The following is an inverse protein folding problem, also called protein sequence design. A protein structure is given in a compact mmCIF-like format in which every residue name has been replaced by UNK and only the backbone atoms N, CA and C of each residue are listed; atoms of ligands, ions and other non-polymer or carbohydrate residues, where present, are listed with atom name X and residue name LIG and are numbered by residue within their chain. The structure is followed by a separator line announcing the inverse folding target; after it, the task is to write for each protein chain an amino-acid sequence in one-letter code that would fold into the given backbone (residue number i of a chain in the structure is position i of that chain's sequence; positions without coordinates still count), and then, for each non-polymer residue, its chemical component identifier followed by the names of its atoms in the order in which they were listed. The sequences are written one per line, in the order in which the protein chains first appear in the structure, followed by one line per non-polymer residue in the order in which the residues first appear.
data_IF_611241903579
#
_entry.id   IF_611241903579
#
_cell.length_a   1.000
_cell.length_b   1.000
_cell.length_c   1.000
_cell.angle_alpha   90.00
_cell.angle_beta   90.00
_cell.angle_gamma   90.00
#
_symmetry.space_group_name_H-M   'P 1'
#
loop_
_entity.id
_entity.type
_entity.pdbx_description
1 polymer ?
#
# COMPACT_ATOMS: atom_id res chain seq x y z
N UNK A 1 -13.70 22.83 -14.45
CA UNK A 1 -13.21 22.98 -15.37
C UNK A 1 -14.24 22.19 -16.44
N UNK A 2 -14.66 22.84 -17.70
CA UNK A 2 -15.44 23.09 -18.67
C UNK A 2 -14.66 21.15 -19.31
N UNK A 3 -15.70 20.34 -20.08
CA UNK A 3 -15.18 18.83 -20.82
C UNK A 3 -13.99 19.63 -21.64
N UNK A 4 -12.81 18.67 -21.88
CA UNK A 4 -11.83 19.32 -22.53
C UNK A 4 -12.04 19.76 -24.24
N UNK A 5 -11.05 20.19 -24.57
CA UNK A 5 -11.06 20.63 -25.87
C UNK A 5 -11.12 18.96 -26.89
N UNK A 6 -11.65 19.01 -28.23
CA UNK A 6 -11.04 18.02 -28.89
C UNK A 6 -9.32 17.55 -28.73
N UNK A 7 -8.86 18.34 -29.28
CA UNK A 7 -7.21 18.74 -29.04
C UNK A 7 -6.37 18.57 -27.86
N UNK A 8 -7.32 18.87 -26.12
CA UNK A 8 -6.61 18.72 -24.98
C UNK A 8 -7.05 17.14 -24.95
N UNK A 9 -7.80 16.71 -25.38
CA UNK A 9 -8.48 15.41 -25.33
C UNK A 9 -7.63 14.43 -25.95
N UNK A 10 -6.99 14.36 -26.85
CA UNK A 10 -6.09 14.17 -28.23
C UNK A 10 -4.65 13.92 -27.35
N UNK A 11 -4.13 15.32 -26.81
CA UNK A 11 -3.07 15.50 -26.32
C UNK A 11 -3.13 14.61 -24.56
N UNK A 12 -4.27 14.48 -23.98
CA UNK A 12 -4.16 13.23 -22.88
C UNK A 12 -4.25 11.77 -23.12
N UNK A 13 -4.80 11.24 -24.31
CA UNK A 13 -4.67 10.31 -25.17
C UNK A 13 -3.03 9.89 -25.26
N UNK A 14 -2.66 10.19 -26.34
CA UNK A 14 -1.18 10.54 -26.56
C UNK A 14 -0.15 10.28 -25.12
N UNK A 15 -0.34 11.86 -24.16
CA UNK A 15 0.53 11.18 -22.50
C UNK A 15 -0.04 9.99 -21.96
N UNK A 16 -1.55 9.40 -22.17
CA UNK A 16 -1.64 8.00 -21.35
C UNK A 16 -0.46 6.70 -22.21
N UNK A 17 -0.28 7.03 -23.90
CA UNK A 17 -0.14 6.25 -24.47
C UNK A 17 1.77 6.36 -24.45
N UNK A 18 2.22 6.68 -24.28
CA UNK A 18 3.61 7.57 -23.94
C UNK A 18 4.01 7.20 -23.08
N UNK A 19 3.25 7.28 -21.56
CA UNK A 19 3.65 7.18 -20.48
C UNK A 19 3.82 5.30 -19.97
N UNK A 20 3.37 4.67 -21.13
CA UNK A 20 3.16 3.04 -20.95
C UNK A 20 4.71 3.40 -21.64
N UNK A 21 5.20 3.75 -22.71
CA UNK A 21 6.84 3.42 -23.40
C UNK A 21 7.46 3.75 -22.27
N UNK A 22 7.34 4.43 -21.17
CA UNK A 22 8.46 5.24 -19.89
C UNK A 22 8.04 4.35 -18.73
N UNK A 23 7.51 3.67 -19.02
CA UNK A 23 7.26 2.75 -17.43
C UNK A 23 7.23 0.85 -17.62
N UNK A 24 6.51 1.10 -18.49
CA UNK A 24 6.46 -0.66 -19.16
C UNK A 24 7.90 -1.03 -20.11
N UNK A 25 8.61 -1.55 -19.75
CA UNK A 25 9.63 -2.24 -20.72
C UNK A 25 9.48 -3.27 -21.38
N UNK A 26 8.15 -4.14 -21.45
CA UNK A 26 7.17 -5.03 -21.95
C UNK A 26 6.64 -4.61 -22.77
N UNK A 27 6.30 -3.20 -23.09
CA UNK A 27 5.26 -2.59 -24.22
C UNK A 27 6.44 -2.40 -25.65
N UNK A 28 6.12 -3.28 -26.49
CA UNK A 28 6.61 -3.38 -28.06
C UNK A 28 5.87 -2.12 -28.83
N UNK A 29 4.85 -1.79 -29.14
CA UNK A 29 4.27 -0.98 -29.88
C UNK A 29 3.11 -0.22 -29.78
N UNK A 30 2.34 1.11 -30.37
CA UNK A 30 1.62 1.93 -30.06
C UNK A 30 0.29 1.03 -30.13
N UNK A 31 -0.23 0.05 -31.23
CA UNK A 31 -0.95 -0.75 -31.42
C UNK A 31 -1.16 -1.54 -30.64
N UNK A 32 -0.64 -2.27 -29.71
CA UNK A 32 -0.15 -2.77 -28.68
C UNK A 32 -0.96 -2.49 -27.32
N UNK A 33 -0.19 -1.48 -26.95
CA UNK A 33 -0.89 -0.44 -25.97
C UNK A 33 -1.98 -0.05 -26.13
N UNK A 34 -2.52 0.22 -27.23
CA UNK A 34 -4.02 0.82 -28.02
C UNK A 34 -4.96 -0.61 -27.32
N UNK A 35 -4.66 -1.40 -27.96
CA UNK A 35 -5.59 -2.92 -28.22
C UNK A 35 -5.45 -3.70 -26.74
N UNK A 36 -4.25 -3.93 -26.09
CA UNK A 36 -4.39 -4.65 -25.42
C UNK A 36 -3.81 -4.09 -24.15
N UNK A 37 -3.96 -2.86 -23.51
CA UNK A 37 -3.34 -2.79 -21.97
C UNK A 37 -4.71 -2.13 -21.33
N UNK A 38 -5.12 -2.58 -20.66
CA UNK A 38 -6.50 -2.78 -19.31
C UNK A 38 -6.22 -1.64 -19.05
N UNK A 39 -4.62 -1.30 -18.60
CA UNK A 39 -5.00 0.10 -17.79
C UNK A 39 -5.05 1.17 -18.24
N UNK A 40 -4.86 1.33 -19.99
CA UNK A 40 -5.35 2.41 -20.94
C UNK A 40 -6.47 2.80 -20.53
N UNK A 41 -7.24 1.09 -21.01
CA UNK A 41 -8.33 1.17 -21.52
C UNK A 41 -9.75 1.92 -20.16
N UNK A 42 -8.68 1.33 -18.96
CA UNK A 42 -9.85 1.87 -17.49
C UNK A 42 -9.63 3.40 -16.95
N UNK A 43 -8.47 3.81 -17.92
CA UNK A 43 -8.31 5.37 -17.61
C UNK A 43 -8.87 5.87 -18.47
N UNK A 44 -9.41 6.02 -20.02
CA UNK A 44 -10.23 6.44 -20.84
C UNK A 44 -11.37 6.49 -20.58
N UNK A 45 -11.95 5.48 -20.22
CA UNK A 45 -13.63 4.67 -19.83
C UNK A 45 -13.48 5.72 -18.55
N UNK A 46 -12.86 5.89 -17.62
CA UNK A 46 -13.03 6.82 -16.34
C UNK A 46 -12.91 8.11 -16.93
N UNK A 47 -11.85 9.01 -17.69
CA UNK A 47 -12.71 10.03 -18.46
C UNK A 47 -13.49 10.64 -18.73
N UNK A 48 -14.08 9.33 -20.00
CA UNK A 48 -15.65 9.52 -20.19
C UNK A 48 -17.15 9.84 -18.94
N UNK A 49 -16.49 8.64 -18.51
CA UNK A 49 -17.46 8.67 -17.02
C UNK A 49 -17.23 9.49 -16.31
N UNK A 50 -16.30 10.58 -15.82
CA UNK A 50 -16.07 11.53 -15.25
C UNK A 50 -16.53 13.18 -15.75
N UNK A 51 -16.50 13.07 -17.12
CA UNK A 51 -17.35 14.00 -17.77
C UNK A 51 -18.58 13.77 -17.85
N UNK A 52 -18.95 12.41 -18.00
CA UNK A 52 -20.87 12.35 -17.57
C UNK A 52 -21.03 12.48 -15.92
N UNK A 53 -20.29 12.14 -15.10
CA UNK A 53 -20.73 12.65 -13.89
C UNK A 53 -20.60 14.22 -13.27
N UNK A 54 -20.33 14.90 -14.01
CA UNK A 54 -19.70 15.99 -13.57
C UNK A 54 -20.71 17.17 -14.60
N UNK A 55 -21.54 16.55 -15.48
CA UNK A 55 -22.72 16.90 -16.31
C UNK A 55 -24.26 16.26 -15.33
N UNK A 56 -24.13 15.80 -14.19
CA UNK A 56 -25.42 15.16 -13.25
C UNK A 56 -25.97 13.59 -14.08
N UNK A 57 -24.74 13.22 -15.10
CA UNK A 57 -25.92 12.12 -16.21
C UNK A 57 -25.20 10.89 -14.81
N UNK A 58 -25.59 10.64 -13.55
CA UNK A 58 -24.78 10.02 -12.56
C UNK A 58 -25.12 8.24 -13.03
N UNK A 59 -26.25 8.01 -13.46
CA UNK A 59 -26.66 6.94 -13.34
C UNK A 59 -25.74 6.27 -15.02
N UNK A 60 -25.27 7.32 -15.70
CA UNK A 60 -24.92 6.60 -17.11
C UNK A 60 -23.50 6.61 -16.82
N UNK A 61 -23.01 8.16 -16.22
CA UNK A 61 -21.41 7.37 -15.57
C UNK A 61 -21.07 5.69 -14.91
N UNK A 62 -21.85 6.04 -14.22
CA UNK A 62 -21.40 4.27 -13.28
C UNK A 62 -22.01 3.31 -14.27
N UNK A 63 -22.92 2.95 -14.98
CA UNK A 63 -23.02 2.18 -16.01
C UNK A 63 -22.32 2.13 -16.52
N UNK A 64 -21.45 3.09 -17.01
CA UNK A 64 -20.49 3.12 -18.34
C UNK A 64 -18.70 2.57 -17.14
N UNK A 65 -18.68 3.14 -15.58
CA UNK A 65 -18.18 2.44 -15.01
C UNK A 65 -17.65 1.00 -14.97
N UNK A 66 -19.12 0.40 -14.93
CA UNK A 66 -19.43 -0.76 -14.51
C UNK A 66 -18.81 -2.05 -15.82
N UNK A 67 -19.31 -0.82 -16.96
CA UNK A 67 -19.11 -1.67 -18.20
C UNK A 67 -17.36 -2.02 -18.13
N UNK A 68 -16.85 -0.66 -17.75
CA UNK A 68 -14.69 -0.48 -18.09
C UNK A 68 -14.48 -1.62 -16.84
N UNK A 69 -14.94 -2.03 -15.61
CA UNK A 69 -14.99 -2.62 -14.64
C UNK A 69 -15.00 -4.38 -15.16
N UNK A 70 -15.37 -4.25 -16.12
CA UNK A 70 -16.33 -5.82 -16.40
C UNK A 70 -15.20 -6.50 -17.50
N UNK A 71 -14.62 -5.23 -18.63
CA UNK A 71 -13.61 -5.29 -19.62
C UNK A 71 -12.08 -5.46 -19.37
N UNK A 72 -11.86 -4.66 -18.14
CA UNK A 72 -10.54 -4.64 -17.88
C UNK A 72 -10.04 -4.74 -16.05
N UNK A 73 -10.76 -5.54 -15.81
CA UNK A 73 -10.84 -5.54 -13.97
C UNK A 73 -10.75 -4.77 -13.14
N UNK A 74 -10.27 -3.33 -13.61
CA UNK A 74 -10.43 -2.07 -12.76
C UNK A 74 -11.23 -1.24 -12.31
N UNK A 75 -11.90 -1.07 -10.99
CA UNK A 75 -13.13 0.04 -10.47
C UNK A 75 -12.36 1.02 -10.10
N UNK A 76 -12.53 1.93 -11.52
CA UNK A 76 -12.69 2.97 -10.96
C UNK A 76 -14.10 4.11 -11.06
N UNK A 77 -14.49 4.63 -9.74
CA UNK A 77 -15.45 5.66 -9.39
C UNK A 77 -15.68 6.97 -10.12
N UNK A 78 -16.59 7.05 -11.21
CA UNK A 78 -16.98 7.94 -11.82
C UNK A 78 -16.74 9.29 -10.98
N UNK A 79 -16.81 9.89 -9.78
CA UNK A 79 -16.27 10.64 -9.24
C UNK A 79 -15.02 10.81 -9.05
N UNK A 80 -14.10 9.73 -8.87
CA UNK A 80 -12.66 9.81 -8.61
C UNK A 80 -12.11 10.89 -9.54
N UNK A 81 -10.97 11.90 -8.70
CA UNK A 81 -10.40 12.45 -9.64
C UNK A 81 -9.01 12.53 -10.24
N UNK A 82 -8.41 12.52 -11.27
CA UNK A 82 -7.17 11.87 -11.74
C UNK A 82 -6.46 13.04 -12.54
N UNK A 83 -5.32 13.02 -12.20
CA UNK A 83 -4.31 13.81 -13.01
C UNK A 83 -3.86 13.19 -14.17
N UNK A 84 -3.01 13.55 -15.00
CA UNK A 84 -2.20 13.37 -16.09
C UNK A 84 -0.78 12.32 -16.28
N UNK A 85 -1.08 11.67 -17.05
CA UNK A 85 0.09 10.66 -16.76
C UNK A 85 0.22 9.28 -15.77
N UNK A 86 -1.16 8.79 -15.69
CA UNK A 86 -2.21 8.29 -14.42
C UNK A 86 -1.63 6.72 -14.87
N UNK A 87 -0.53 5.80 -14.51
CA UNK A 87 -0.09 4.39 -15.34
C UNK A 87 -1.11 3.40 -14.31
N UNK A 88 -1.52 2.36 -14.62
CA UNK A 88 -1.79 1.26 -14.25
C UNK A 88 -1.51 0.48 -14.88
N UNK A 89 -0.51 -0.62 -13.74
CA UNK A 89 0.32 -1.89 -14.31
C UNK A 89 -0.25 -2.67 -13.78
N UNK A 90 -0.20 -3.90 -14.55
CA UNK A 90 -1.31 -4.78 -14.50
C UNK A 90 -2.78 -4.77 -13.57
N UNK A 91 -3.72 -4.17 -14.04
CA UNK A 91 -4.73 -3.63 -12.87
C UNK A 91 -5.47 -4.56 -12.38
N UNK A 92 -5.41 -5.64 -13.11
CA UNK A 92 -6.72 -6.35 -12.29
C UNK A 92 -6.44 -6.30 -10.60
N UNK A 93 -8.26 -6.22 -10.31
CA UNK A 93 -8.09 -6.15 -8.79
C UNK A 93 -7.96 -4.26 -8.21
N UNK A 94 -7.60 -3.37 -9.01
CA UNK A 94 -7.46 -2.17 -8.75
C UNK A 94 -8.77 -1.64 -8.45
N UNK A 95 -9.41 -0.89 -7.49
CA UNK A 95 -10.22 -0.05 -6.97
C UNK A 95 -10.41 1.19 -6.40
N UNK A 96 -10.51 2.24 -6.88
CA UNK A 96 -10.21 3.60 -6.52
C UNK A 96 -11.61 4.25 -6.43
N UNK A 97 -12.13 4.85 -5.53
CA UNK A 97 -13.35 4.92 -4.62
C UNK A 97 -13.62 6.55 -4.91
N UNK A 98 -14.63 7.12 -4.71
CA UNK A 98 -15.71 8.25 -5.06
C UNK A 98 -14.73 9.67 -4.92
N UNK A 99 -13.82 9.69 -3.80
CA UNK A 99 -13.59 10.52 -3.39
C UNK A 99 -12.07 11.00 -3.72
N UNK A 100 -11.37 9.77 -3.95
CA UNK A 100 -10.20 9.52 -4.35
C UNK A 100 -9.51 10.79 -5.05
N UNK A 101 -8.25 11.24 -4.85
CA UNK A 101 -7.68 12.37 -5.69
C UNK A 101 -6.26 11.52 -5.90
N UNK A 102 -6.37 11.68 -7.26
CA UNK A 102 -5.03 10.70 -7.68
C UNK A 102 -3.88 11.91 -8.36
N UNK A 103 -2.66 12.45 -8.06
CA UNK A 103 -2.01 13.34 -8.46
C UNK A 103 -1.43 12.82 -10.34
N UNK A 104 -0.96 13.76 -10.83
CA UNK A 104 -0.22 13.73 -11.97
C UNK A 104 1.27 12.75 -11.53
N UNK A 105 1.41 11.99 -12.91
CA UNK A 105 2.37 10.94 -12.91
C UNK A 105 2.47 9.53 -12.07
N UNK A 106 1.29 9.21 -11.32
CA UNK A 106 1.19 7.94 -10.34
C UNK A 106 1.29 7.10 -10.94
N UNK A 107 1.71 6.12 -10.42
CA UNK A 107 1.67 4.31 -10.71
C UNK A 107 0.90 3.76 -9.87
N UNK A 108 -0.19 2.86 -9.88
CA UNK A 108 -0.49 1.66 -9.49
C UNK A 108 -0.54 0.42 -9.96
N UNK A 109 -0.13 -0.42 -9.08
CA UNK A 109 0.01 -2.02 -9.89
C UNK A 109 -1.06 -2.66 -9.28
N UNK A 110 -1.56 -3.64 -9.80
CA UNK A 110 -2.41 -4.68 -9.76
C UNK A 110 -3.03 -5.04 -8.33
N UNK A 111 -4.19 -5.02 -7.82
CA UNK A 111 -4.54 -5.49 -6.62
C UNK A 111 -4.86 -4.30 -5.40
N UNK A 112 -4.58 -3.03 -6.05
CA UNK A 112 -4.24 -2.04 -5.24
C UNK A 112 -5.64 -0.96 -4.52
N UNK A 113 -5.90 -0.76 -3.88
CA UNK A 113 -7.18 -0.03 -3.19
C UNK A 113 -7.25 0.91 -2.57
N UNK A 114 -7.73 2.07 -3.05
CA UNK A 114 -7.72 3.60 -2.87
C UNK A 114 -9.29 3.65 -1.95
N UNK A 115 -9.54 3.15 -0.39
CA UNK A 115 -11.01 2.72 -0.03
C UNK A 115 -11.49 4.18 1.27
N UNK A 116 -12.72 3.81 1.42
CA UNK A 116 -13.44 4.44 2.79
C UNK A 116 -13.07 3.50 3.41
N UNK A 117 -12.79 4.29 4.88
CA UNK A 117 -12.84 4.20 6.28
C UNK A 117 -14.31 4.30 7.01
N UNK A 118 -15.25 5.29 6.20
CA UNK A 118 -16.76 5.97 6.71
C UNK A 118 -18.00 5.66 5.74
N UNK A 119 -18.46 5.45 6.20
CA UNK A 119 -20.06 5.27 5.90
C UNK A 119 -20.61 6.43 5.54
N UNK A 120 -19.90 7.70 6.33
CA UNK A 120 -20.83 8.98 6.12
C UNK A 120 -20.05 9.29 4.57
N UNK A 121 -21.16 10.17 4.00
CA UNK A 121 -20.87 11.31 2.84
C UNK A 121 -20.13 12.30 2.58
N UNK A 122 -18.88 12.70 1.72
CA UNK A 122 -18.38 13.32 2.09
C UNK A 122 -16.66 12.60 1.45
N UNK A 123 -15.58 13.32 1.76
CA UNK A 123 -14.19 13.20 1.57
C UNK A 123 -13.62 11.80 2.58
N UNK A 124 -13.39 10.56 2.09
CA UNK A 124 -13.10 9.85 2.76
C UNK A 124 -12.24 8.51 1.90
N UNK A 125 -12.09 8.98 0.92
CA UNK A 125 -10.87 8.32 0.37
C UNK A 125 -9.28 8.90 -0.08
N UNK A 126 -8.30 8.56 -0.06
CA UNK A 126 -7.03 8.94 -0.08
C UNK A 126 -7.11 10.15 -1.03
N UNK A 127 -6.04 10.74 -0.25
CA UNK A 127 -5.13 11.87 -2.12
C UNK A 127 -3.85 11.76 -2.13
N UNK A 128 -3.60 11.21 -3.22
CA UNK A 128 -2.30 10.89 -3.86
C UNK A 128 -1.81 12.18 -4.22
N UNK A 129 -0.41 12.46 -3.65
CA UNK A 129 0.42 13.58 -4.58
C UNK A 129 1.25 12.91 -6.10
N UNK A 130 1.76 14.03 -6.50
CA UNK A 130 2.13 13.44 -7.63
C UNK A 130 3.61 12.51 -8.14
N UNK A 131 3.57 11.67 -8.76
CA UNK A 131 4.67 11.14 -8.58
C UNK A 131 4.42 9.61 -7.84
N UNK A 132 3.49 9.67 -7.14
CA UNK A 132 3.19 8.66 -6.46
C UNK A 132 3.47 6.85 -7.05
N UNK A 133 4.13 6.05 -6.17
CA UNK A 133 3.87 5.02 -6.85
C UNK A 133 3.49 3.95 -5.80
N UNK A 134 2.34 2.92 -5.99
CA UNK A 134 1.67 2.16 -4.88
C UNK A 134 2.11 0.79 -5.61
N UNK A 135 2.61 -0.18 -5.10
CA UNK A 135 2.80 -1.52 -4.99
C UNK A 135 1.40 -2.32 -4.82
N UNK A 136 2.12 -3.30 -6.05
CA UNK A 136 0.94 -4.15 -6.04
C UNK A 136 0.42 -4.89 -4.56
N UNK A 137 -1.00 -5.25 -4.70
CA UNK A 137 -1.80 -5.33 -3.49
C UNK A 137 -1.90 -4.65 -2.33
N UNK A 138 -1.30 -3.00 -1.94
CA UNK A 138 -1.28 -2.38 -1.20
C UNK A 138 -3.14 -1.85 -1.02
N UNK A 139 -3.41 -1.53 0.42
CA UNK A 139 -4.55 -1.00 0.60
C UNK A 139 -3.85 0.39 1.57
N UNK A 140 -4.75 1.48 0.96
CA UNK A 140 -4.69 3.04 1.41
C UNK A 140 -5.75 3.63 1.93
N UNK A 141 -6.46 3.52 2.72
CA UNK A 141 -7.33 3.70 3.28
C UNK A 141 -8.00 4.79 4.44
N UNK A 142 -9.25 5.21 4.09
CA UNK A 142 -9.35 6.75 4.64
C UNK A 142 -8.73 8.14 3.92
N UNK A 143 -9.62 9.21 4.53
CA UNK A 143 -8.72 10.58 3.82
C UNK A 143 -8.00 11.03 4.23
N UNK A 144 -7.01 10.15 3.80
CA UNK A 144 -5.12 10.60 3.96
C UNK A 144 -4.53 11.39 3.28
N UNK A 145 -3.23 11.15 3.45
CA UNK A 145 -2.59 12.23 2.10
C UNK A 145 -1.32 11.47 2.13
N UNK A 146 -1.15 11.27 0.64
CA UNK A 146 0.37 10.43 0.33
C UNK A 146 0.90 11.69 -0.20
N UNK A 147 2.47 12.27 -0.51
CA UNK A 147 2.85 13.36 -0.55
C UNK A 147 3.59 12.70 -1.56
N UNK A 148 4.15 13.95 -2.35
CA UNK A 148 4.69 13.93 -3.94
C UNK A 148 5.94 12.75 -3.92
N UNK A 149 5.87 11.66 -4.77
CA UNK A 149 6.94 11.22 -5.09
C UNK A 149 7.34 10.08 -3.54
N UNK A 150 6.44 9.29 -2.83
CA UNK A 150 5.66 8.52 -2.06
C UNK A 150 5.73 7.42 -2.96
N UNK A 151 6.67 6.26 -1.79
CA UNK A 151 6.07 4.70 -2.41
C UNK A 151 5.71 3.75 -1.31
N UNK A 152 4.62 3.45 -1.65
CA UNK A 152 4.12 2.51 -0.84
C UNK A 152 4.59 0.68 -0.94
N UNK A 153 4.88 0.13 -0.56
CA UNK A 153 5.41 -1.40 -0.61
C UNK A 153 4.16 -2.35 -0.96
N UNK A 154 4.51 -3.08 -1.84
CA UNK A 154 3.18 -4.21 -2.16
C UNK A 154 2.70 -4.50 -0.68
N UNK A 155 1.33 -4.57 -1.15
CA UNK A 155 0.74 -5.34 0.54
C UNK A 155 0.66 -4.74 1.40
N UNK A 156 1.28 -3.61 1.39
CA UNK A 156 1.05 -2.61 2.99
C UNK A 156 -0.53 -1.82 2.98
N UNK A 157 -0.64 -1.88 4.25
CA UNK A 157 -1.97 -1.42 4.69
C UNK A 157 -1.97 0.28 5.31
N UNK A 158 -2.13 1.29 4.41
CA UNK A 158 -1.53 2.81 4.76
C UNK A 158 -3.03 2.74 5.43
N UNK A 159 -2.96 3.25 7.09
CA UNK A 159 -3.99 4.40 7.29
C UNK A 159 -3.73 5.52 8.47
N UNK A 160 -2.35 5.98 7.88
CA UNK A 160 -1.87 7.85 8.11
C UNK A 160 -1.06 8.08 7.09
N UNK A 161 -1.28 9.36 6.96
CA UNK A 161 -0.63 10.36 6.20
C UNK A 161 0.94 10.01 5.82
N UNK A 162 1.31 9.95 4.45
CA UNK A 162 2.82 9.23 4.43
C UNK A 162 3.65 10.81 3.79
N UNK A 163 4.85 11.35 4.46
CA UNK A 163 5.55 12.22 4.02
C UNK A 163 5.59 12.13 2.85
N UNK A 164 6.13 13.60 1.58
CA UNK A 164 6.69 13.54 0.56
C UNK A 164 7.95 12.66 0.21
N UNK A 165 8.38 11.62 -0.53
CA UNK A 165 9.43 11.36 -0.73
C UNK A 165 9.97 9.90 0.06
N UNK A 166 8.65 9.73 0.89
CA UNK A 166 9.08 8.77 2.02
C UNK A 166 8.67 7.28 1.43
N UNK A 167 9.41 6.44 1.56
CA UNK A 167 8.96 4.87 1.81
C UNK A 167 7.98 4.13 2.62
N UNK A 168 7.02 3.25 2.82
CA UNK A 168 6.15 3.12 3.59
C UNK A 168 5.99 1.46 3.43
N UNK A 169 6.24 0.67 4.53
CA UNK A 169 5.94 -0.56 4.07
C UNK A 169 4.93 -1.50 4.96
N UNK A 170 4.73 -3.01 4.85
CA UNK A 170 4.15 -3.51 6.13
C UNK A 170 2.48 -2.84 6.51
N UNK A 171 1.99 -3.97 7.61
CA UNK A 171 0.51 -3.99 8.10
C UNK A 171 0.45 -4.04 9.23
N UNK A 172 0.22 -2.24 10.28
CA UNK A 172 -0.15 -1.70 9.33
C UNK A 172 1.35 -1.04 8.98
N UNK A 173 1.41 0.00 8.04
CA UNK A 173 2.72 0.17 7.04
C UNK A 173 3.02 1.72 7.99
N UNK A 174 4.50 1.12 7.94
CA UNK A 174 5.23 2.48 8.90
C UNK A 174 6.72 2.98 7.66
N UNK A 175 7.21 4.05 7.77
CA UNK A 175 7.71 4.93 7.18
C UNK A 175 9.54 4.04 7.52
N UNK A 176 9.92 3.89 6.28
CA UNK A 176 11.22 3.20 6.04
C UNK A 176 12.06 4.19 5.64
N UNK A 177 12.72 4.27 7.63
CA UNK A 177 13.92 5.34 7.29
C UNK A 177 14.81 4.18 6.46
N UNK A 178 15.56 5.22 5.50
CA UNK A 178 16.61 4.37 4.74
C UNK A 178 17.74 3.88 5.51
N UNK A 179 17.56 2.36 6.40
CA UNK A 179 19.01 2.05 7.02
C UNK A 179 20.49 2.39 6.03
N UNK A 180 21.34 3.00 6.68
CA UNK A 180 22.35 2.41 6.11
C UNK A 180 22.95 2.16 5.45
N UNK A 181 23.51 2.17 3.57
CA UNK A 181 23.77 1.72 2.45
C UNK A 181 24.45 0.35 3.13
N UNK A 182 25.42 0.38 3.97
CA UNK A 182 25.86 -0.91 4.61
C UNK A 182 25.14 -1.74 5.34
N UNK A 183 24.13 -1.22 5.79
CA UNK A 183 23.04 -2.31 6.64
C UNK A 183 22.08 -3.11 5.22
N UNK A 184 21.95 -2.40 4.15
CA UNK A 184 21.20 -2.84 2.90
C UNK A 184 22.34 -3.49 2.41
N UNK A 185 23.54 -3.41 2.19
CA UNK A 185 24.61 -3.99 1.40
C UNK A 185 24.87 -5.50 2.48
N UNK A 186 24.90 -5.48 3.77
CA UNK A 186 24.74 -6.63 4.54
C UNK A 186 23.91 -8.02 4.59
N UNK A 187 22.49 -7.57 4.54
CA UNK A 187 21.31 -7.89 3.88
C UNK A 187 20.97 -8.62 2.06
N UNK A 188 21.40 -7.44 1.46
CA UNK A 188 21.71 -8.08 0.03
C UNK A 188 22.98 -9.13 0.08
N UNK A 189 23.73 -9.27 0.53
CA UNK A 189 24.69 -10.11 0.74
C UNK A 189 24.24 -11.56 1.42
N UNK A 190 23.58 -11.14 2.19
CA UNK A 190 22.94 -12.46 2.22
C UNK A 190 21.10 -12.64 1.68
N UNK A 191 20.89 -12.28 0.83
CA UNK A 191 20.02 -12.96 0.04
C UNK A 191 19.94 -12.58 -1.11
N UNK A 192 21.08 -13.33 -1.75
CA UNK A 192 21.61 -13.78 -3.23
C UNK A 192 20.25 -14.74 -3.96
N UNK A 193 19.10 -13.62 -4.28
CA UNK A 193 18.23 -14.41 -4.93
C UNK A 193 17.36 -15.67 -4.76
N UNK A 194 16.11 -15.20 -4.34
CA UNK A 194 15.38 -15.96 -4.49
C UNK A 194 13.71 -15.26 -4.50
N UNK A 195 13.28 -15.69 -5.87
CA UNK A 195 12.29 -15.22 -6.38
C UNK A 195 10.59 -15.51 -6.02
N UNK A 196 10.59 -16.19 -4.60
CA UNK A 196 9.65 -16.49 -4.01
C UNK A 196 9.12 -15.80 -2.44
N UNK A 197 10.68 -14.97 -2.27
CA UNK A 197 10.75 -14.39 -0.75
C UNK A 197 10.07 -15.52 0.28
N UNK A 198 10.68 -16.66 0.35
CA UNK A 198 10.42 -18.05 1.53
C UNK A 198 11.99 -18.07 1.82
N UNK A 199 12.65 -17.21 2.18
CA UNK A 199 14.07 -17.70 2.52
C UNK A 199 14.01 -18.02 4.53
N UNK A 200 14.05 -19.16 5.10
CA UNK A 200 13.94 -19.20 6.43
C UNK A 200 15.09 -17.99 7.40
N UNK A 201 15.50 -17.09 6.57
CA UNK A 201 16.31 -16.13 7.15
C UNK A 201 16.14 -14.60 7.21
N UNK A 202 14.50 -14.38 6.27
CA UNK A 202 14.12 -12.98 6.50
C UNK A 202 13.75 -12.29 7.72
N UNK A 203 14.55 -11.46 8.53
CA UNK A 203 14.31 -11.27 9.72
C UNK A 203 12.97 -10.46 9.66
N UNK A 204 12.03 -10.70 9.94
CA UNK A 204 10.58 -10.06 9.96
C UNK A 204 10.85 -9.40 11.04
N UNK A 205 10.57 -7.81 11.06
CA UNK A 205 10.91 -7.07 11.78
C UNK A 205 10.31 -7.05 13.34
N UNK A 206 8.89 -7.96 12.93
CA UNK A 206 8.41 -8.08 14.27
C UNK A 206 9.53 -9.48 15.07
N UNK A 207 9.82 -10.48 14.34
CA UNK A 207 10.54 -11.54 15.17
C UNK A 207 12.25 -10.82 15.29
N UNK A 208 12.64 -10.12 14.87
CA UNK A 208 13.92 -8.98 14.87
C UNK A 208 13.51 -8.38 16.39
N UNK A 209 12.57 -7.35 16.38
CA UNK A 209 12.20 -6.84 17.88
C UNK A 209 11.69 -8.02 19.00
N UNK A 210 11.59 -9.20 18.83
CA UNK A 210 11.17 -10.34 19.81
C UNK A 210 12.27 -10.79 20.33
N UNK A 211 13.16 -11.26 19.14
CA UNK A 211 14.41 -11.98 19.38
C UNK A 211 15.45 -10.73 20.25
N UNK A 212 15.26 -9.56 19.78
CA UNK A 212 15.89 -8.65 20.53
C UNK A 212 15.18 -7.84 22.02
N UNK A 213 14.11 -8.04 22.15
CA UNK A 213 13.50 -8.10 23.24
C UNK A 213 14.07 -9.91 24.60
N UNK A 214 13.82 -10.94 23.60
CA UNK A 214 14.49 -12.07 24.06
C UNK A 214 15.35 -12.48 24.92
N UNK A 215 16.66 -11.38 23.98
CA UNK A 215 18.28 -11.04 24.50
C UNK A 215 18.39 -10.09 25.61
N UNK A 216 17.55 -9.35 25.14
CA UNK A 216 16.85 -8.13 26.93
C UNK A 216 16.73 -8.66 28.17
N UNK A 217 15.33 -10.03 27.96
CA UNK A 217 15.24 -10.91 28.76
C UNK A 217 16.75 -11.37 29.69
N UNK A 218 17.15 -12.60 28.83
CA UNK A 218 18.30 -13.20 29.43
C UNK A 218 18.98 -12.43 30.15
N UNK A 219 19.74 -11.07 29.46
CA UNK A 219 20.98 -10.66 29.85
C UNK A 219 19.96 -9.66 31.18
N UNK A 220 18.82 -9.44 31.42
CA UNK A 220 18.11 -9.31 32.51
C UNK A 220 18.00 -10.03 33.81
N UNK A 221 18.02 -11.40 33.08
CA UNK A 221 18.00 -12.42 33.94
C UNK A 221 19.31 -12.81 34.79
N UNK A 222 20.01 -12.58 33.91
CA UNK A 222 21.62 -12.64 34.44
C UNK A 222 22.39 -11.59 35.56
N UNK A 223 22.02 -10.89 35.20
CA UNK A 223 21.77 -9.39 36.07
C UNK A 223 20.89 -9.89 37.49
N UNK A 224 19.96 -10.16 37.72
CA UNK A 224 19.20 -10.54 38.63
C UNK A 224 19.70 -11.35 39.56
N UNK A 225 20.30 -12.74 38.68
CA UNK A 225 20.80 -13.69 39.51
C UNK A 225 21.83 -13.31 40.12
N UNK A 226 23.27 -12.26 39.50
CA UNK A 226 23.90 -11.92 39.80
C UNK A 226 24.11 -11.09 41.21
N UNK A 227 23.03 -10.19 41.36
CA UNK A 227 22.21 -9.27 41.65
C UNK A 227 21.99 -10.49 43.67
N UNK A 228 20.98 -11.57 43.02
CA UNK A 228 20.71 -12.55 44.36
C UNK A 228 22.11 -13.25 45.10
N UNK A 229 23.05 -13.29 43.96
CA UNK A 229 24.23 -14.05 44.65
C UNK A 229 24.55 -13.13 45.46
N UNK A 230 24.84 -11.73 45.40
CA UNK A 230 25.31 -10.81 45.94
C UNK A 230 25.08 -10.53 47.09
N UNK A 231 23.07 -10.13 47.30
CA UNK A 231 22.58 -10.21 48.49
C UNK A 231 22.71 -11.59 49.07
N UNK A 232 22.84 -12.64 48.85
CA UNK A 232 22.66 -13.62 49.48
C UNK A 232 24.30 -13.81 50.48
N UNK A 233 24.88 -13.63 49.82
CA UNK A 233 27.05 -13.48 50.44
C UNK A 233 26.90 -11.86 51.05
N UNK A 234 25.92 -11.10 51.15
CA UNK A 234 25.66 -9.96 52.27
C UNK A 234 24.69 -9.66 53.57
N UNK A 235 23.68 -11.72 53.58
CA UNK A 235 23.20 -12.45 54.56
C UNK A 235 21.58 -11.63 54.63
N UNK A 236 21.85 -11.24 53.18
CA UNK A 236 19.81 -11.03 52.82
C UNK A 236 19.20 -11.79 51.99
N UNK A 237 18.37 -12.32 52.50
CA UNK A 237 17.58 -13.38 51.79
C UNK A 237 16.81 -13.24 50.55
N UNK A 238 17.05 -13.23 49.68
CA UNK A 238 15.97 -13.08 48.46
C UNK A 238 14.32 -13.15 48.58
N UNK A 239 13.57 -12.64 48.76
CA UNK A 239 12.05 -12.75 48.10
C UNK A 239 11.97 -13.26 46.73
N UNK A 240 11.57 -14.77 46.58
CA UNK A 240 11.08 -15.34 45.79
C UNK A 240 9.61 -15.09 44.97
N UNK A 241 9.55 -14.17 44.29
CA UNK A 241 8.77 -13.50 43.13
C UNK A 241 8.13 -14.34 42.06
N UNK A 242 7.16 -15.62 42.32
CA UNK A 242 6.53 -16.33 41.21
C UNK A 242 6.47 -15.39 40.13
N UNK A 243 6.80 -15.62 38.88
CA UNK A 243 6.67 -14.78 37.32
C UNK A 243 4.72 -15.46 37.36
N UNK A 244 4.18 -14.36 37.02
CA UNK A 244 2.94 -14.46 36.20
C UNK A 244 2.98 -15.81 35.02
N UNK A 245 2.01 -17.02 35.17
CA UNK A 245 2.19 -17.28 33.65
C UNK A 245 1.86 -16.71 32.41
N UNK A 246 2.23 -17.13 31.32
CA UNK A 246 2.30 -16.95 30.26
C UNK A 246 0.39 -17.58 29.95
N UNK A 247 -0.61 -16.66 30.07
CA UNK A 247 -2.00 -17.05 29.40
C UNK A 247 -1.61 -17.23 27.64
N UNK A 248 -1.84 -18.32 27.54
CA UNK A 248 -1.86 -18.01 25.60
C UNK A 248 -2.94 -17.31 25.42
N UNK A 249 -2.67 -16.68 24.85
CA UNK A 249 -3.64 -15.68 23.88
C UNK A 249 -3.90 -16.11 22.65
N UNK A 250 -5.27 -17.16 22.82
CA UNK A 250 -5.81 -17.61 21.87
C UNK A 250 -6.41 -17.15 20.56
N UNK A 251 -6.39 -16.40 19.65
CA UNK A 251 -7.41 -15.61 19.27
C UNK A 251 -9.09 -16.53 18.99
N UNK A 252 -9.93 -15.81 19.66
CA UNK A 252 -11.11 -16.37 19.72
C UNK A 252 -11.57 -16.84 18.71
N UNK A 253 -11.11 -18.31 18.21
CA UNK A 253 -11.80 -18.84 17.04
C UNK A 253 -13.56 -18.68 17.43
N UNK A 254 -14.27 -18.19 16.11
CA UNK A 254 -15.68 -17.28 16.21
C UNK A 254 -16.32 -18.18 16.32
N UNK A 255 -16.83 -19.74 16.91
CA UNK A 255 -17.36 -20.66 16.40
C UNK A 255 -18.50 -20.87 17.29
N UNK A 256 -18.26 -20.47 19.04
CA UNK A 256 -18.91 -20.28 20.00
C UNK A 256 -20.30 -19.22 20.21
N UNK A 257 -20.84 -19.13 18.64
CA UNK A 257 -22.24 -18.40 19.35
C UNK A 257 -23.72 -19.15 18.65
N UNK A 258 -23.82 -20.40 18.67
CA UNK A 258 -25.41 -21.10 18.44
C UNK A 258 -25.64 -22.09 19.33
N UNK A 259 -26.21 -21.38 20.75
CA UNK A 259 -27.10 -21.24 21.83
C UNK A 259 -28.35 -20.88 21.33
#
# INVERSE_FOLDING_TARGET
MKCLSPAAVWRRLREDVACVFERDPAARSVWEVVTAYPGVHAVWFHRLSHCLWRHGWYWLARFLSHVSRFLTGIEIHPGAEIGRRFFIDHGMGVVIGETAVIGDDCTLYHGVTLGGTSWQKGKRHPTLGNGVVVGAGAKILGPIHVGDNARIGSNSVVLKDVPAGATVVGIPAHVVTKASAERKAAIARRLEFDAYGLSPDMPDPVAHAINRMLEHIQALDHQVEELRTTLKEAGIPPQEVPFPPLEACRLRDGEDERG
#
